data_IF_584059155912
#
_entry.id   IF_584059155912
#
_cell.length_a   1.000
_cell.length_b   1.000
_cell.length_c   1.000
_cell.angle_alpha   90.00
_cell.angle_beta   90.00
_cell.angle_gamma   90.00
#
_symmetry.space_group_name_H-M   'P 1'
#
loop_
_entity.id
_entity.type
_entity.pdbx_description
1 polymer ?
#
# COMPACT_ATOMS: atom_id res chain seq x y z
N UNK A 1 2.73 -11.91 -3.45
CA UNK A 1 2.83 -10.46 -3.79
C UNK A 1 4.64 -10.58 -4.27
N UNK A 2 5.02 -9.37 -3.97
CA UNK A 2 6.51 -9.86 -4.49
C UNK A 2 7.28 -10.74 -4.53
N UNK A 3 7.33 -12.05 -3.65
CA UNK A 3 7.61 -13.68 -4.35
C UNK A 3 7.07 -13.83 -4.93
N UNK A 4 5.64 -14.00 -5.24
CA UNK A 4 4.73 -14.72 -6.38
C UNK A 4 5.45 -13.73 -7.61
N UNK A 5 5.93 -12.97 -8.03
CA UNK A 5 6.01 -11.73 -8.81
C UNK A 5 7.79 -12.76 -9.25
N UNK A 6 9.05 -13.08 -8.24
CA UNK A 6 9.98 -13.61 -8.36
C UNK A 6 9.29 -15.19 -8.81
N UNK A 7 8.94 -15.67 -8.41
CA UNK A 7 8.68 -17.03 -8.40
C UNK A 7 8.06 -16.64 -10.35
N UNK A 8 7.03 -16.21 -10.41
CA UNK A 8 6.24 -16.45 -11.96
C UNK A 8 7.29 -15.64 -12.97
N UNK A 9 8.36 -14.76 -12.22
CA UNK A 9 9.59 -13.97 -13.23
C UNK A 9 10.28 -15.21 -13.57
N UNK A 10 10.40 -16.21 -13.13
CA UNK A 10 11.30 -17.59 -12.92
C UNK A 10 10.74 -18.69 -14.18
N UNK A 11 9.49 -18.56 -13.37
CA UNK A 11 8.16 -19.45 -14.77
C UNK A 11 7.79 -19.43 -15.74
N UNK A 12 7.73 -17.95 -16.08
CA UNK A 12 6.96 -17.49 -17.09
C UNK A 12 7.79 -16.08 -17.58
N UNK A 13 9.26 -16.36 -18.05
CA UNK A 13 9.62 -14.98 -18.28
C UNK A 13 9.20 -14.26 -19.30
N UNK A 14 9.31 -13.02 -19.30
CA UNK A 14 8.81 -12.17 -20.55
C UNK A 14 7.39 -11.78 -20.30
N UNK A 15 6.59 -12.56 -19.34
CA UNK A 15 5.56 -12.79 -19.44
C UNK A 15 4.72 -11.57 -18.25
N UNK A 16 5.41 -10.02 -18.62
CA UNK A 16 4.64 -9.18 -17.56
C UNK A 16 3.33 -9.21 -16.81
N UNK A 17 2.14 -9.47 -18.24
CA UNK A 17 1.01 -9.72 -17.26
C UNK A 17 0.68 -10.41 -16.61
N UNK A 18 1.32 -12.27 -16.66
CA UNK A 18 0.97 -13.16 -16.07
C UNK A 18 1.70 -12.80 -14.70
N UNK A 19 2.95 -11.97 -15.02
CA UNK A 19 4.00 -12.13 -13.10
C UNK A 19 2.84 -11.18 -12.72
N UNK A 20 1.90 -10.31 -13.09
CA UNK A 20 1.88 -8.91 -12.38
C UNK A 20 0.36 -9.76 -11.72
N UNK A 21 -0.60 -10.16 -12.72
CA UNK A 21 -1.70 -10.93 -12.33
C UNK A 21 -1.58 -12.03 -11.44
N UNK A 22 -0.85 -12.71 -11.39
CA UNK A 22 -0.74 -13.90 -10.49
C UNK A 22 -0.27 -13.06 -9.11
N UNK A 23 0.61 -12.28 -9.41
CA UNK A 23 1.40 -11.73 -7.27
C UNK A 23 0.35 -10.68 -7.09
N UNK A 24 -0.42 -10.19 -7.62
CA UNK A 24 -2.11 -9.69 -7.74
C UNK A 24 -2.87 -10.25 -6.64
N UNK A 25 -3.37 -11.34 -7.90
CA UNK A 25 -4.41 -12.44 -7.02
C UNK A 25 -4.11 -12.55 -5.54
N UNK A 26 -2.61 -13.88 -5.05
CA UNK A 26 -1.85 -14.12 -4.19
C UNK A 26 -1.89 -13.30 -3.21
N UNK A 27 -1.37 -11.73 -3.40
CA UNK A 27 -1.30 -10.37 -2.36
C UNK A 27 -2.46 -10.11 -2.27
N UNK A 28 -3.76 -9.83 -2.86
CA UNK A 28 -5.57 -9.78 -2.23
C UNK A 28 -5.74 -10.79 -1.80
N UNK A 29 -5.50 -11.85 -1.87
CA UNK A 29 -5.87 -12.72 -0.85
C UNK A 29 -5.58 -13.49 0.48
N UNK A 30 -4.15 -13.49 0.29
CA UNK A 30 -3.39 -12.59 1.25
C UNK A 30 -4.10 -11.88 2.54
N UNK A 31 -3.86 -10.54 2.13
CA UNK A 31 -4.51 -9.29 2.37
C UNK A 31 -5.55 -9.30 3.08
N UNK A 32 -6.51 -10.36 1.89
CA UNK A 32 -7.71 -10.14 2.76
C UNK A 32 -8.13 -11.11 4.03
N UNK A 33 -7.26 -12.20 3.66
CA UNK A 33 -7.33 -13.06 4.81
C UNK A 33 -6.75 -12.65 6.21
N UNK A 34 -5.77 -11.60 6.36
CA UNK A 34 -5.30 -10.88 7.47
C UNK A 34 -6.32 -9.52 7.99
N UNK A 35 -6.75 -9.56 7.09
CA UNK A 35 -7.82 -8.46 7.37
C UNK A 35 -9.41 -9.02 8.06
N UNK A 36 -9.85 -10.54 7.48
CA UNK A 36 -11.02 -11.21 8.06
C UNK A 36 -10.61 -11.56 9.48
N UNK A 37 -8.95 -12.05 9.76
CA UNK A 37 -8.80 -12.32 11.01
C UNK A 37 -8.28 -11.33 12.01
N UNK A 38 -8.01 -9.99 11.83
CA UNK A 38 -8.23 -8.34 12.40
C UNK A 38 -8.99 -8.86 12.84
N UNK A 39 -10.52 -8.86 12.05
CA UNK A 39 -12.02 -8.47 12.50
C UNK A 39 -12.09 -8.83 12.59
N UNK A 40 -12.47 -10.43 12.49
CA UNK A 40 -13.20 -11.46 13.57
C UNK A 40 -12.64 -11.31 15.33
N UNK A 41 -11.21 -11.07 15.06
CA UNK A 41 -10.68 -10.79 16.41
C UNK A 41 -11.06 -9.24 17.20
N UNK A 42 -10.80 -8.47 16.76
CA UNK A 42 -11.63 -7.27 17.29
C UNK A 42 -13.34 -7.37 17.47
N UNK A 43 -14.10 -8.34 16.28
CA UNK A 43 -15.35 -8.06 16.29
C UNK A 43 -15.51 -9.04 18.38
N UNK A 44 -14.74 -9.92 17.97
CA UNK A 44 -14.92 -11.12 19.18
C UNK A 44 -14.46 -10.43 20.89
N UNK A 45 -13.61 -9.08 20.44
CA UNK A 45 -13.33 -8.81 21.52
C UNK A 45 -14.46 -7.65 21.97
N UNK A 46 -15.33 -7.11 21.00
CA UNK A 46 -16.36 -5.86 21.49
C UNK A 46 -17.70 -7.33 21.35
N UNK A 47 -17.84 -8.05 22.01
CA UNK A 47 -18.61 -9.19 21.84
C UNK A 47 -19.82 -9.13 20.49
N UNK A 48 -18.76 -8.86 19.56
CA UNK A 48 -19.36 -9.21 17.72
C UNK A 48 -20.26 -10.54 17.62
N UNK A 49 -20.95 -10.70 16.69
CA UNK A 49 -21.25 -12.36 16.89
C UNK A 49 -20.49 -12.32 15.74
N UNK A 50 -19.96 -13.34 15.16
CA UNK A 50 -18.65 -13.42 14.26
C UNK A 50 -19.31 -13.77 12.87
N UNK A 51 -20.31 -14.86 13.19
CA UNK A 51 -21.46 -15.04 11.49
C UNK A 51 -22.19 -14.04 11.19
N UNK A 52 -22.19 -13.32 11.76
CA UNK A 52 -23.26 -11.68 11.23
C UNK A 52 -22.07 -11.24 10.68
N UNK A 53 -21.15 -11.03 11.26
CA UNK A 53 -19.41 -9.91 10.59
C UNK A 53 -19.32 -10.85 9.63
N UNK A 54 -18.85 -11.98 9.67
CA UNK A 54 -18.73 -12.39 8.01
C UNK A 54 -19.66 -12.64 6.63
N UNK A 55 -20.96 -12.37 6.78
CA UNK A 55 -21.80 -12.71 6.43
C UNK A 55 -21.74 -10.77 5.82
N UNK A 56 -21.83 -10.05 6.56
CA UNK A 56 -21.57 -8.44 6.29
C UNK A 56 -20.41 -8.35 5.20
N UNK A 57 -19.20 -9.10 6.30
CA UNK A 57 -18.40 -8.90 5.19
C UNK A 57 -18.48 -8.80 3.67
N UNK A 58 -19.11 -10.74 3.54
CA UNK A 58 -19.30 -11.35 1.95
C UNK A 58 -19.89 -10.39 1.37
N UNK A 59 -20.98 -9.44 1.70
CA UNK A 59 -21.66 -9.18 0.88
C UNK A 59 -21.15 -7.59 0.87
N UNK A 60 -20.45 -6.88 1.41
CA UNK A 60 -19.71 -6.01 1.20
C UNK A 60 -18.83 -5.88 0.15
N UNK A 61 -17.91 -6.96 -0.37
CA UNK A 61 -17.16 -7.35 -0.76
C UNK A 61 -18.00 -7.26 -2.34
N UNK A 62 -19.07 -7.74 -3.04
CA UNK A 62 -20.01 -7.47 -3.68
C UNK A 62 -20.13 -5.97 -4.39
N UNK A 63 -20.55 -4.78 -3.05
CA UNK A 63 -21.06 -3.77 -3.49
C UNK A 63 -19.98 -2.74 -3.44
N UNK A 64 -18.76 -3.25 -2.81
CA UNK A 64 -17.52 -2.96 -2.72
C UNK A 64 -16.72 -3.12 -3.97
N UNK A 65 -16.45 -3.76 -4.69
CA UNK A 65 -16.23 -4.47 -5.86
C UNK A 65 -16.39 -3.73 -7.13
N UNK A 66 -18.42 -3.18 -6.88
CA UNK A 66 -18.75 -3.14 -8.11
C UNK A 66 -18.41 -1.18 -8.06
N UNK A 67 -18.47 -1.03 -6.78
CA UNK A 67 -18.28 0.93 -6.31
C UNK A 67 -16.83 0.49 -7.04
N UNK A 68 -16.05 0.25 -6.76
CA UNK A 68 -14.67 0.42 -6.67
C UNK A 68 -14.59 0.39 -8.60
N UNK A 69 -14.72 -0.68 -8.90
CA UNK A 69 -14.56 -0.99 -10.58
C UNK A 69 -15.07 0.69 -11.35
N UNK A 70 -16.53 1.00 -10.70
CA UNK A 70 -16.95 2.03 -11.71
C UNK A 70 -15.79 3.07 -11.32
N UNK A 71 -16.15 3.38 -10.21
CA UNK A 71 -15.23 4.72 -9.96
C UNK A 71 -13.82 5.11 -10.81
N UNK A 72 -13.20 3.49 -10.21
CA UNK A 72 -12.04 3.49 -11.17
C UNK A 72 -11.77 3.63 -12.62
N UNK A 73 -12.70 2.80 -13.38
CA UNK A 73 -13.07 3.91 -14.50
C UNK A 73 -13.51 4.79 -14.65
N UNK A 74 -13.97 5.55 -14.18
CA UNK A 74 -14.36 6.84 -14.11
C UNK A 74 -13.57 7.75 -13.54
N UNK A 75 -12.95 7.69 -12.72
CA UNK A 75 -11.35 8.72 -12.43
C UNK A 75 -10.42 8.09 -13.62
N UNK A 76 -9.96 7.05 -13.58
CA UNK A 76 -9.02 6.94 -14.35
C UNK A 76 -9.32 6.67 -16.10
N UNK A 77 -8.75 7.65 -16.30
CA UNK A 77 -8.95 7.83 -18.08
C UNK A 77 -8.52 6.17 -18.87
N UNK A 78 -6.70 6.31 -18.84
CA UNK A 78 -5.86 5.40 -19.25
C UNK A 78 -5.08 5.59 -18.13
N UNK A 79 -3.95 4.40 -18.04
CA UNK A 79 -3.15 3.59 -17.43
C UNK A 79 -1.78 4.30 -17.08
N UNK A 80 -1.57 4.98 -18.68
CA UNK A 80 -0.55 6.33 -18.77
C UNK A 80 -0.46 7.26 -18.11
N UNK A 81 -1.77 7.51 -17.04
CA UNK A 81 -2.14 8.62 -16.25
C UNK A 81 -1.79 8.11 -14.97
N UNK A 82 -1.28 7.01 -14.62
CA UNK A 82 -0.64 6.34 -13.54
C UNK A 82 0.87 6.38 -13.17
N UNK A 83 1.04 7.36 -12.46
CA UNK A 83 2.66 7.73 -12.04
C UNK A 83 2.80 9.38 -12.14
N UNK A 84 1.92 9.77 -12.67
CA UNK A 84 1.86 11.27 -13.08
C UNK A 84 0.97 11.96 -11.54
N UNK A 85 1.64 13.38 -11.72
CA UNK A 85 1.32 14.22 -10.46
C UNK A 85 -0.20 14.05 -9.83
N UNK A 86 -0.53 13.74 -11.04
CA UNK A 86 -2.25 13.80 -10.45
C UNK A 86 -2.86 12.38 -10.07
N UNK A 87 -2.03 11.31 -10.76
CA UNK A 87 -2.15 10.15 -9.37
C UNK A 87 -0.90 9.04 -9.63
N UNK A 88 -0.12 9.27 -9.08
CA UNK A 88 1.32 9.20 -8.29
C UNK A 88 1.59 7.93 -7.82
N UNK A 89 0.61 6.76 -7.81
CA UNK A 89 0.64 5.53 -7.58
C UNK A 89 1.80 4.65 -6.99
N UNK A 90 2.24 5.53 -6.23
CA UNK A 90 3.89 4.99 -5.98
C UNK A 90 4.34 3.29 -5.76
N UNK A 91 3.14 2.84 -4.95
CA UNK A 91 3.07 1.74 -4.89
C UNK A 91 2.58 0.25 -5.87
N UNK A 92 1.98 1.01 -7.10
CA UNK A 92 1.89 0.68 -8.37
C UNK A 92 2.69 0.68 -9.24
N UNK A 93 3.21 1.92 -9.38
CA UNK A 93 4.75 2.14 -9.73
C UNK A 93 6.20 1.12 -9.06
N UNK A 94 6.22 0.68 -7.91
CA UNK A 94 6.93 -0.25 -7.80
C UNK A 94 6.69 -1.61 -7.63
N UNK A 95 5.44 -2.44 -7.74
CA UNK A 95 4.90 -3.26 -8.45
C UNK A 95 5.58 -3.26 -9.93
N UNK A 96 5.41 -2.14 -10.66
CA UNK A 96 5.83 -2.54 -12.27
C UNK A 96 7.13 -2.48 -12.60
N UNK A 97 7.86 -1.68 -11.66
CA UNK A 97 9.35 -1.85 -11.74
C UNK A 97 9.69 -3.23 -11.08
N UNK A 98 9.63 -3.81 -10.23
CA UNK A 98 9.73 -5.35 -10.49
C UNK A 98 9.18 -6.14 -11.31
N UNK A 99 8.31 -6.09 -12.01
CA UNK A 99 7.98 -6.68 -12.97
C UNK A 99 8.53 -6.86 -14.61
N UNK A 100 9.20 -5.18 -14.58
CA UNK A 100 9.92 -5.34 -15.88
C UNK A 100 11.15 -5.73 -15.46
N UNK A 101 11.96 -5.22 -14.36
CA UNK A 101 13.24 -6.06 -13.67
C UNK A 101 13.08 -7.34 -14.00
N UNK A 102 11.79 -8.05 -14.05
CA UNK A 102 12.24 -9.53 -14.03
C UNK A 102 11.52 -10.20 -15.64
N UNK A 103 11.09 -9.37 -16.08
CA UNK A 103 10.57 -9.57 -17.41
C UNK A 103 12.01 -9.95 -18.42
N UNK A 104 12.71 -9.46 -18.36
CA UNK A 104 14.45 -9.42 -19.17
C UNK A 104 14.55 -11.01 -18.53
N UNK A 105 14.21 -11.59 -17.38
CA UNK A 105 14.53 -12.56 -16.56
C UNK A 105 15.79 -11.85 -15.79
N UNK A 106 16.17 -12.78 -15.14
CA UNK A 106 17.60 -12.61 -13.88
C UNK A 106 18.70 -12.34 -14.63
N UNK A 107 18.92 -13.11 -15.13
CA UNK A 107 20.26 -13.25 -16.97
C UNK A 107 20.08 -11.39 -17.06
N UNK A 108 18.88 -10.91 -17.61
CA UNK A 108 19.06 -9.59 -18.42
C UNK A 108 19.82 -8.59 -17.45
N UNK A 109 19.20 -8.94 -15.69
CA UNK A 109 19.82 -7.44 -14.93
C UNK A 109 21.09 -7.52 -14.75
N UNK A 110 21.41 -6.39 -15.52
CA UNK A 110 22.89 -5.91 -15.64
C UNK A 110 23.41 -6.28 -13.77
N UNK A 111 25.25 -6.48 -14.32
CA UNK A 111 25.63 -7.27 -12.64
C UNK A 111 25.14 -5.58 -11.50
N UNK A 112 25.10 -4.93 -11.91
CA UNK A 112 25.62 -3.64 -10.57
C UNK A 112 23.88 -4.09 -10.19
N UNK A 113 22.70 -4.35 -11.28
CA UNK A 113 21.70 -4.47 -10.19
C UNK A 113 21.14 -5.67 -9.48
N UNK A 114 21.97 -6.81 -10.19
CA UNK A 114 21.86 -7.98 -8.84
C UNK A 114 22.88 -7.44 -7.76
N UNK A 115 23.73 -6.99 -7.97
CA UNK A 115 24.56 -6.91 -6.44
C UNK A 115 23.76 -5.50 -5.87
N UNK A 116 22.98 -4.57 -6.12
CA UNK A 116 22.20 -3.90 -5.56
C UNK A 116 21.01 -4.60 -5.05
N UNK A 117 20.40 -5.76 -5.45
CA UNK A 117 19.14 -6.51 -5.10
C UNK A 117 20.26 -7.13 -4.22
N UNK A 118 21.18 -8.17 -3.90
CA UNK A 118 21.77 -8.32 -2.76
C UNK A 118 22.12 -7.66 -1.72
N UNK A 119 22.70 -6.61 -1.65
CA UNK A 119 23.23 -5.53 -0.97
C UNK A 119 21.78 -4.91 -0.10
N UNK A 120 21.07 -4.70 -1.13
CA UNK A 120 19.68 -4.20 -0.12
C UNK A 120 19.10 -5.31 0.40
N UNK A 121 18.69 -6.67 0.11
CA UNK A 121 18.60 -7.25 0.63
C UNK A 121 19.34 -7.71 2.06
N UNK A 122 20.68 -8.13 2.19
CA UNK A 122 21.61 -8.17 3.13
C UNK A 122 21.15 -6.79 4.34
N UNK A 123 21.20 -5.71 3.74
CA UNK A 123 20.83 -4.51 4.70
C UNK A 123 19.88 -4.43 5.20
N UNK A 124 18.51 -5.02 4.50
CA UNK A 124 17.08 -5.51 4.91
C UNK A 124 17.09 -6.75 5.85
N UNK A 125 18.41 -7.75 5.60
CA UNK A 125 18.05 -8.75 6.65
C UNK A 125 18.87 -8.35 8.29
N UNK A 126 19.76 -7.54 7.68
CA UNK A 126 20.84 -7.15 8.79
C UNK A 126 19.87 -6.15 9.63
N UNK A 127 18.94 -4.93 9.19
CA UNK A 127 18.42 -4.31 10.34
C UNK A 127 17.00 -5.39 10.63
N UNK A 128 16.69 -5.93 9.90
CA UNK A 128 15.39 -6.75 10.45
C UNK A 128 15.75 -8.07 11.64
N UNK A 129 17.40 -8.32 11.53
CA UNK A 129 17.71 -8.99 12.92
C UNK A 129 18.52 -8.09 14.48
N UNK A 130 18.94 -7.07 13.62
CA UNK A 130 19.52 -6.40 14.65
C UNK A 130 18.55 -5.98 16.23
N UNK A 131 17.37 -5.49 15.81
CA UNK A 131 16.98 -5.27 17.16
C UNK A 131 16.16 -6.71 18.18
N UNK A 132 16.45 -7.82 17.12
CA UNK A 132 15.76 -8.90 17.81
C UNK A 132 17.30 -9.53 18.53
N UNK A 133 18.17 -9.10 17.55
CA UNK A 133 19.77 -9.51 18.47
C UNK A 133 20.12 -8.44 19.80
N UNK A 134 20.20 -7.34 19.77
CA UNK A 134 20.16 -6.08 20.38
C UNK A 134 18.92 -5.36 20.64
N UNK A 135 17.84 -5.50 21.78
CA UNK A 135 16.93 -4.96 22.23
C UNK A 135 16.82 -4.14 22.91
N UNK A 136 18.29 -4.05 23.76
CA UNK A 136 18.30 -2.41 24.45
C UNK A 136 19.25 -1.70 23.65
N UNK A 137 19.23 -1.90 22.86
CA UNK A 137 19.36 -0.65 21.59
C UNK A 137 18.53 -0.71 20.20
N UNK A 138 17.35 -1.11 20.43
CA UNK A 138 16.63 -1.14 18.85
C UNK A 138 15.89 0.68 18.80
N UNK A 139 15.84 1.40 20.16
CA UNK A 139 15.91 2.90 19.67
C UNK A 139 16.93 3.22 18.51
N UNK A 140 17.84 3.03 18.71
CA UNK A 140 19.27 3.33 17.56
C UNK A 140 18.95 2.70 16.23
N UNK A 141 17.87 2.07 15.79
CA UNK A 141 18.22 1.06 14.70
C UNK A 141 17.40 1.80 14.01
N UNK A 142 17.16 2.07 12.75
CA UNK A 142 16.30 2.72 11.87
C UNK A 142 15.58 1.56 11.16
N UNK A 143 14.24 1.35 11.06
CA UNK A 143 13.00 0.65 10.65
C UNK A 143 13.69 0.34 9.43
N UNK A 144 13.46 -1.08 9.16
CA UNK A 144 13.76 -1.72 7.88
C UNK A 144 12.14 -1.33 6.63
N UNK A 145 11.31 -1.00 7.57
CA UNK A 145 9.76 0.06 6.86
C UNK A 145 10.50 1.06 6.34
N UNK A 146 10.59 1.97 7.62
CA UNK A 146 10.90 3.33 6.92
C UNK A 146 11.89 3.20 5.47
N UNK A 147 13.49 2.41 5.99
CA UNK A 147 14.41 2.84 5.24
C UNK A 147 13.74 1.73 3.52
N UNK A 148 13.23 1.44 3.62
CA UNK A 148 12.70 0.72 2.47
C UNK A 148 11.77 1.74 1.65
N UNK A 149 10.75 2.41 2.32
CA UNK A 149 9.99 3.39 1.94
C UNK A 149 10.40 4.71 1.39
N UNK A 150 11.19 4.82 1.98
CA UNK A 150 12.02 6.42 1.79
C UNK A 150 12.58 5.94 0.70
N UNK A 151 13.20 4.97 -0.48
CA UNK A 151 13.55 4.66 -1.61
C UNK A 151 12.07 4.58 -2.64
N UNK A 152 11.11 4.28 -2.20
CA UNK A 152 9.88 4.51 -2.92
C UNK A 152 8.94 5.88 -3.43
N UNK A 153 9.47 6.84 -2.83
CA UNK A 153 8.64 7.86 -2.43
C UNK A 153 9.65 8.92 -2.92
N UNK A 154 9.09 10.50 -3.81
CA UNK A 154 9.82 11.29 -3.87
C UNK A 154 10.30 11.71 -2.05
N UNK A 155 11.40 12.43 -2.56
CA UNK A 155 11.83 13.45 -0.65
C UNK A 155 10.75 13.77 0.21
N UNK A 156 9.98 14.81 -0.91
CA UNK A 156 9.11 15.53 0.32
C UNK A 156 7.84 14.70 0.59
N UNK A 157 7.53 13.14 0.12
CA UNK A 157 6.78 12.45 1.09
C UNK A 157 7.11 12.14 2.21
N UNK A 158 8.94 12.10 2.40
CA UNK A 158 9.75 11.36 3.89
C UNK A 158 9.58 12.56 4.45
N UNK A 159 9.96 14.12 4.22
CA UNK A 159 9.53 15.04 5.01
C UNK A 159 8.54 14.86 5.88
N UNK A 160 7.17 14.87 4.94
CA UNK A 160 5.72 15.03 5.20
C UNK A 160 5.21 13.98 6.53
N UNK A 161 6.26 12.86 6.28
CA UNK A 161 5.95 11.54 7.28
C UNK A 161 7.20 11.97 8.04
N UNK A 162 7.68 12.49 8.27
CA UNK A 162 8.74 12.88 9.56
C UNK A 162 8.38 13.99 10.18
N UNK A 163 7.36 15.07 9.59
CA UNK A 163 6.87 16.21 10.21
C UNK A 163 5.50 15.55 10.90
N UNK A 164 4.68 15.11 10.48
CA UNK A 164 3.54 14.06 11.03
C UNK A 164 3.81 13.46 12.40
N UNK A 165 5.14 12.68 11.90
CA UNK A 165 5.56 11.92 13.40
C UNK A 165 6.47 12.94 14.49
N UNK A 166 6.71 14.17 14.04
CA UNK A 166 7.33 15.13 15.00
C UNK A 166 6.09 15.79 15.56
N UNK A 167 5.19 15.89 14.87
CA UNK A 167 3.96 16.08 15.42
C UNK A 167 3.63 15.39 16.64
N UNK A 168 3.29 13.92 16.07
CA UNK A 168 2.54 12.84 16.84
C UNK A 168 3.89 13.01 17.91
N UNK A 169 4.87 12.70 18.12
CA UNK A 169 5.93 13.15 19.34
C UNK A 169 5.57 13.81 19.90
N UNK A 170 5.19 15.01 19.19
CA UNK A 170 5.30 15.78 20.23
C UNK A 170 4.05 16.72 20.90
N UNK A 171 2.40 16.02 20.62
CA UNK A 171 1.55 15.58 21.36
C UNK A 171 1.83 14.57 22.36
N UNK A 172 2.85 13.55 22.12
CA UNK A 172 2.64 12.66 22.93
C UNK A 172 3.32 13.25 24.00
N UNK A 173 4.28 13.77 24.10
CA UNK A 173 5.10 14.11 25.18
C UNK A 173 4.18 15.61 26.34
N UNK A 174 3.49 16.37 25.52
CA UNK A 174 3.03 17.20 25.83
C UNK A 174 1.34 16.83 26.42
N UNK A 175 0.81 15.53 26.00
CA UNK A 175 -0.34 15.02 25.91
C UNK A 175 -0.54 13.59 25.91
N UNK A 176 0.07 12.99 27.14
CA UNK A 176 0.33 11.48 26.98
C UNK A 176 -0.90 10.68 26.82
N UNK A 177 -1.79 11.31 27.76
CA UNK A 177 -3.58 10.57 27.86
C UNK A 177 -4.17 10.71 26.36
N UNK A 178 -4.18 12.08 26.29
CA UNK A 178 -5.07 12.22 24.95
C UNK A 178 -4.13 11.67 23.65
N UNK A 179 -2.68 11.32 23.55
CA UNK A 179 -2.27 11.08 22.28
C UNK A 179 -2.43 9.48 22.37
N UNK A 180 -2.66 8.68 23.23
CA UNK A 180 -2.86 7.09 23.50
C UNK A 180 -4.07 6.99 22.85
N UNK A 181 -5.10 7.70 22.94
CA UNK A 181 -6.70 7.65 22.51
C UNK A 181 -6.74 8.27 21.08
N UNK A 182 -6.36 9.73 21.20
CA UNK A 182 -6.81 10.54 19.65
C UNK A 182 -6.01 10.37 19.00
N UNK A 183 -4.48 9.94 18.95
CA UNK A 183 -3.31 10.06 17.70
C UNK A 183 -3.99 9.48 16.59
N UNK A 184 -3.83 7.94 16.52
CA UNK A 184 -3.98 7.30 15.40
C UNK A 184 -5.60 7.21 15.00
N UNK A 185 -6.88 7.82 15.51
CA UNK A 185 -7.99 8.24 15.18
C UNK A 185 -7.82 9.35 14.45
N UNK A 186 -7.11 10.21 14.60
CA UNK A 186 -6.58 11.55 13.98
C UNK A 186 -6.29 11.88 12.87
N UNK A 187 -5.04 10.88 12.91
CA UNK A 187 -4.45 11.07 11.56
C UNK A 187 -4.77 10.12 10.91
N UNK A 188 -5.50 8.94 10.98
CA UNK A 188 -6.49 7.87 9.99
C UNK A 188 -7.67 9.13 9.91
N UNK A 189 -8.16 9.92 10.41
CA UNK A 189 -9.28 10.79 9.94
C UNK A 189 -8.93 11.95 8.93
N UNK A 190 -7.69 12.44 9.02
CA UNK A 190 -6.90 13.26 8.22
C UNK A 190 -6.32 12.27 6.46
N UNK A 191 -5.70 11.19 7.01
CA UNK A 191 -5.85 10.37 4.91
C UNK A 191 -6.78 10.26 4.52
N UNK A 192 -8.08 9.83 5.35
CA UNK A 192 -9.46 9.62 5.06
C UNK A 192 -10.09 10.97 4.19
N UNK A 193 -9.96 11.94 5.07
CA UNK A 193 -10.53 13.23 4.76
C UNK A 193 -9.85 13.60 3.14
N UNK A 194 -8.59 13.59 3.73
CA UNK A 194 -7.83 13.95 2.27
C UNK A 194 -7.99 12.71 0.61
N UNK A 195 -8.13 11.51 0.84
CA UNK A 195 -8.87 10.60 0.09
C UNK A 195 -10.09 11.23 -0.47
N UNK A 196 -10.94 10.85 0.36
CA UNK A 196 -12.66 11.89 -0.01
C UNK A 196 -12.75 13.27 -0.39
N UNK A 197 -11.82 13.90 -0.21
CA UNK A 197 -11.93 15.64 -0.87
C UNK A 197 -10.99 14.96 -2.13
N UNK A 198 -10.31 14.54 -2.51
CA UNK A 198 -9.56 14.43 -3.51
C UNK A 198 -10.64 13.50 -4.86
N UNK A 199 -11.35 12.56 -4.72
CA UNK A 199 -12.30 12.56 -5.13
C UNK A 199 -13.86 13.28 -5.41
N UNK A 200 -14.06 14.31 -4.75
CA UNK A 200 -15.03 15.10 -4.63
C UNK A 200 -14.80 16.34 -5.25
N UNK A 201 -13.59 16.77 -4.98
CA UNK A 201 -12.92 17.89 -6.18
C UNK A 201 -12.82 17.24 -7.77
N UNK A 202 -12.11 16.26 -7.92
CA UNK A 202 -12.39 15.32 -9.15
C UNK A 202 -14.02 15.33 -9.73
N UNK A 203 -14.77 14.45 -8.86
CA UNK A 203 -16.53 14.86 -9.32
C UNK A 203 -17.02 16.48 -9.51
N UNK A 204 -15.84 17.19 -8.58
CA UNK A 204 -16.64 18.42 -8.46
C UNK A 204 -16.16 19.17 -9.96
N UNK A 205 -14.90 19.09 -10.59
CA UNK A 205 -14.54 19.41 -11.99
C UNK A 205 -14.59 18.66 -13.06
N UNK A 206 -14.98 17.33 -13.00
CA UNK A 206 -15.25 16.61 -13.56
C UNK A 206 -16.70 16.18 -14.40
N UNK A 207 -17.12 16.54 -13.51
CA UNK A 207 -19.04 16.18 -13.35
C UNK A 207 -19.60 16.09 -14.39
N UNK A 208 -19.74 17.36 -15.32
CA UNK A 208 -20.75 17.19 -16.91
C UNK A 208 -19.44 15.85 -17.60
N UNK A 209 -18.65 15.91 -17.62
CA UNK A 209 -17.88 14.85 -18.18
C UNK A 209 -18.06 13.59 -17.92
N UNK A 210 -18.07 12.83 -16.78
CA UNK A 210 -18.06 12.10 -15.92
C UNK A 210 -19.53 11.44 -16.04
N UNK A 211 -20.61 12.21 -15.66
CA UNK A 211 -22.15 11.98 -16.33
C UNK A 211 -22.53 11.46 -17.49
N UNK A 212 -21.81 12.68 -18.21
CA UNK A 212 -21.61 11.97 -20.51
C UNK A 212 -21.17 10.62 -20.56
N UNK A 213 -19.63 9.86 -19.48
CA UNK A 213 -18.75 8.74 -19.64
C UNK A 213 -19.94 7.69 -18.99
N UNK A 214 -20.55 8.31 -18.16
CA UNK A 214 -21.80 7.32 -17.43
C UNK A 214 -23.17 6.83 -18.33
N UNK A 215 -23.30 8.08 -18.95
CA UNK A 215 -24.93 8.27 -19.75
C UNK A 215 -24.86 7.95 -21.00
N UNK A 216 -23.43 8.05 -21.59
CA UNK A 216 -23.38 7.77 -23.05
C UNK A 216 -21.84 6.86 -23.33
N UNK A 217 -22.51 5.66 -23.68
CA UNK A 217 -21.61 4.61 -24.58
C UNK A 217 -22.80 4.67 -25.78
#
# INVERSE_FOLDING_TARGET
>A
GKITQLTFGVLSPGNMTVNLMSANVTAAAARSSADLLTDLKSGYLLGANPRKQFIAQFAGIFIGTLVTVLSFRLLVPDASVLGTDQFSAPAAQTWRAVAVALSGGIRSLGPVKTWCIVGGGLVGIVLTLLPRIFPEREHLIPSPAGVGLAWTFHWYYGLLFFLGGALGWWAEKRYPKWSEEFTFPVASGWIAGESLMGVALVVWENGPELLRKLLGG
#
